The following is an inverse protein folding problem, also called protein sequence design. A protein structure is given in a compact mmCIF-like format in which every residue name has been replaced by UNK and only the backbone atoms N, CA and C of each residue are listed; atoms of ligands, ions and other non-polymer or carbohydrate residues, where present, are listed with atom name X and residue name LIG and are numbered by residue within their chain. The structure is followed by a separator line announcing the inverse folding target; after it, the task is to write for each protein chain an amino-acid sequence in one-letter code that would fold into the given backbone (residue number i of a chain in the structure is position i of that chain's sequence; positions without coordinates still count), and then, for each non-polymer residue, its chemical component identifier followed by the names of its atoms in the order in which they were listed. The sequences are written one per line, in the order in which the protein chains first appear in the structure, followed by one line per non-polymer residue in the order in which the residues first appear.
data_IF_109401653198
#
_entry.id   IF_109401653198
#
_cell.length_a   1.000
_cell.length_b   1.000
_cell.length_c   1.000
_cell.angle_alpha   90.00
_cell.angle_beta   90.00
_cell.angle_gamma   90.00
#
_symmetry.space_group_name_H-M   'P 1'
#
loop_
_entity.id
_entity.type
_entity.pdbx_description
1 polymer ?
#
# COMPACT_ATOMS: atom_id res chain seq x y z
N UNK A 1 -7.74 9.32 -20.61
CA UNK A 1 -7.66 9.72 -19.45
C UNK A 1 -7.00 8.85 -18.45
N UNK A 2 -5.97 9.03 -17.64
CA UNK A 2 -5.09 7.91 -16.96
C UNK A 2 -5.14 7.37 -15.73
N UNK A 3 -5.84 6.31 -15.26
CA UNK A 3 -6.67 5.53 -14.11
C UNK A 3 -5.61 5.73 -13.15
N UNK A 4 -5.83 6.25 -12.04
CA UNK A 4 -5.21 6.64 -10.89
C UNK A 4 -4.82 5.17 -10.15
N UNK A 5 -3.72 4.66 -10.59
CA UNK A 5 -3.29 3.28 -9.82
C UNK A 5 -3.37 3.21 -8.38
N UNK A 6 -4.71 3.47 -7.84
CA UNK A 6 -4.65 3.68 -6.14
C UNK A 6 -4.23 2.33 -5.35
N UNK A 7 -3.60 2.27 -4.36
CA UNK A 7 -3.33 0.51 -3.84
C UNK A 7 -3.59 1.31 -2.37
N UNK A 8 -4.05 0.03 -1.64
CA UNK A 8 -4.37 -0.26 0.16
C UNK A 8 -3.34 -0.81 0.11
N UNK A 9 -3.07 -0.13 1.54
CA UNK A 9 -1.48 -0.74 2.28
C UNK A 9 -2.45 -1.55 3.22
N UNK A 10 -2.09 -2.88 3.24
CA UNK A 10 -2.45 -3.58 4.86
C UNK A 10 -1.53 -3.30 6.19
N UNK A 11 -1.49 -2.93 6.85
CA UNK A 11 -1.19 -2.33 7.80
C UNK A 11 -1.81 -3.59 8.75
N UNK A 12 -0.45 -4.21 9.21
CA UNK A 12 -0.01 -5.50 10.33
C UNK A 12 0.13 -4.65 11.47
N UNK A 13 -0.65 -4.06 12.33
CA UNK A 13 -0.23 -3.74 13.28
C UNK A 13 0.28 -4.71 14.21
N UNK A 14 0.88 -5.51 14.76
CA UNK A 14 1.09 -6.29 15.32
C UNK A 14 1.36 -5.39 17.15
N UNK A 15 0.66 -5.96 17.87
CA UNK A 15 0.43 -6.16 19.41
C UNK A 15 -0.80 -5.52 19.84
N UNK A 16 -1.82 -6.29 20.27
CA UNK A 16 -2.84 -6.87 20.92
C UNK A 16 -4.20 -6.58 20.56
N UNK A 17 -5.12 -7.14 21.21
CA UNK A 17 -6.37 -7.09 20.42
C UNK A 17 -7.30 -8.22 19.35
N UNK A 18 -7.21 -9.04 19.49
CA UNK A 18 -8.71 -10.37 19.14
C UNK A 18 -9.14 -9.59 18.05
N UNK A 19 -8.70 -8.98 16.70
CA UNK A 19 -9.92 -8.01 16.15
C UNK A 19 -8.99 -9.09 14.57
N UNK A 20 -9.93 -9.99 13.71
CA UNK A 20 -10.03 -10.64 12.63
C UNK A 20 -9.92 -9.38 10.97
N UNK A 21 -9.82 -8.38 11.43
CA UNK A 21 -10.08 -7.31 10.62
C UNK A 21 -8.16 -6.93 10.19
N UNK A 22 -8.21 -7.17 8.52
CA UNK A 22 -6.97 -6.38 7.69
C UNK A 22 -7.51 -5.31 8.17
N UNK A 23 -6.55 -4.32 8.70
CA UNK A 23 -6.90 -3.15 8.85
C UNK A 23 -6.01 -2.93 7.05
N UNK A 24 -6.90 -2.71 5.95
CA UNK A 24 -6.50 -1.29 4.92
C UNK A 24 -6.37 -0.22 5.33
N UNK A 25 -5.22 0.23 5.02
CA UNK A 25 -4.83 2.12 5.62
C UNK A 25 -5.10 2.53 3.85
N UNK A 26 -5.85 3.72 3.46
CA UNK A 26 -5.91 4.99 2.65
C UNK A 26 -5.37 4.40 1.45
N UNK A 27 -5.86 4.62 -0.01
CA UNK A 27 -5.13 4.55 -1.02
C UNK A 27 -4.20 5.34 -1.51
N UNK A 28 -3.02 4.59 -1.54
CA UNK A 28 -1.64 5.35 -2.04
C UNK A 28 -1.34 5.13 -3.69
N UNK A 29 0.02 5.23 -3.96
CA UNK A 29 0.21 5.15 -5.50
C UNK A 29 1.74 4.50 -5.22
N UNK A 30 1.63 3.93 -6.49
CA UNK A 30 3.14 3.20 -7.15
C UNK A 30 4.09 4.09 -7.19
N UNK A 31 5.25 4.40 -6.37
CA UNK A 31 6.05 5.41 -6.15
C UNK A 31 7.22 4.57 -7.28
N UNK A 32 7.37 3.16 -7.34
CA UNK A 32 8.67 2.44 -7.98
C UNK A 32 8.80 1.31 -7.47
N UNK A 33 9.41 0.16 -8.62
CA UNK A 33 9.15 -1.18 -8.21
C UNK A 33 10.81 -1.26 -7.87
N UNK A 34 10.98 -1.66 -6.85
CA UNK A 34 12.22 -2.36 -5.97
C UNK A 34 12.35 -3.45 -6.75
N UNK A 35 11.22 -4.30 -7.50
CA UNK A 35 11.91 -5.91 -7.41
C UNK A 35 11.89 -6.34 -6.64
N UNK A 36 12.20 -7.76 -6.91
CA UNK A 36 11.34 -8.93 -6.06
C UNK A 36 9.94 -8.88 -5.83
N UNK A 37 8.65 -8.40 -6.38
CA UNK A 37 7.60 -7.82 -5.54
C UNK A 37 7.11 -6.89 -4.82
N UNK A 38 8.34 -6.06 -4.41
CA UNK A 38 8.44 -5.01 -3.77
C UNK A 38 8.13 -3.99 -4.22
N UNK A 39 7.30 -2.90 -3.75
CA UNK A 39 6.90 -1.54 -4.22
C UNK A 39 7.14 -0.67 -3.21
N UNK A 40 7.85 0.51 -3.73
CA UNK A 40 7.41 1.94 -2.99
C UNK A 40 5.85 2.25 -2.93
N UNK A 41 5.60 2.81 -2.19
CA UNK A 41 4.17 3.79 -2.25
C UNK A 41 4.76 4.91 -1.82
N UNK A 42 3.90 5.89 -2.71
CA UNK A 42 3.47 7.67 -2.45
C UNK A 42 2.18 7.73 -2.20
N UNK A 43 2.67 8.35 -0.83
CA UNK A 43 0.71 9.31 -0.94
C UNK A 43 0.10 10.23 -2.05
N UNK A 44 -1.15 10.10 -2.03
CA UNK A 44 -1.75 11.30 -3.02
C UNK A 44 -1.49 12.38 -3.04
N UNK A 45 -0.78 12.43 -1.98
CA UNK A 45 -0.31 14.43 -1.81
C UNK A 45 1.10 14.18 -2.58
N UNK A 46 1.91 13.10 -3.04
CA UNK A 46 2.90 13.08 -3.61
C UNK A 46 3.99 13.09 -2.88
N UNK A 47 4.12 12.62 -1.12
CA UNK A 47 5.11 12.19 -0.36
C UNK A 47 5.24 10.92 -0.66
N UNK A 48 6.82 10.60 -0.96
CA UNK A 48 6.72 9.28 -0.83
C UNK A 48 7.27 8.50 0.45
N UNK A 49 6.99 7.29 0.48
CA UNK A 49 7.31 6.38 1.57
C UNK A 49 8.29 5.95 1.63
N UNK A 50 9.01 6.17 2.54
CA UNK A 50 10.82 5.60 2.12
C UNK A 50 11.03 4.31 2.87
N UNK A 51 9.36 3.22 2.75
CA UNK A 51 9.20 2.13 3.47
C UNK A 51 8.82 0.95 2.18
N UNK A 52 9.67 -0.02 1.39
CA UNK A 52 9.26 -0.75 0.57
C UNK A 52 8.01 -1.98 0.99
N UNK A 53 7.07 -2.06 0.64
CA UNK A 53 5.99 -3.37 0.31
C UNK A 53 5.95 -4.12 -0.25
N UNK A 54 5.87 -5.31 -0.05
CA UNK A 54 5.90 -6.78 -0.89
C UNK A 54 4.18 -6.00 -0.95
N UNK A 55 3.85 -6.73 -2.72
CA UNK A 55 2.37 -7.12 -3.15
C UNK A 55 1.84 -7.97 -2.61
N UNK A 56 2.17 -8.81 -1.77
CA UNK A 56 0.99 -9.56 -0.74
C UNK A 56 0.52 -8.56 0.24
N UNK A 57 1.01 -7.13 0.47
CA UNK A 57 0.49 -6.56 1.55
C UNK A 57 0.25 -5.33 0.57
N UNK A 58 0.15 -5.40 -0.29
CA UNK A 58 -0.64 -3.99 -1.38
C UNK A 58 -1.84 -4.76 -1.59
N UNK A 59 -2.70 -4.13 -2.34
CA UNK A 59 -4.36 -4.39 -2.72
C UNK A 59 -4.17 -3.61 -3.86
N UNK A 60 -4.32 -3.65 -5.24
CA UNK A 60 -4.53 -2.92 -5.88
C UNK A 60 -6.31 -2.71 -6.15
N UNK A 61 -6.56 -0.88 -6.08
CA UNK A 61 -8.10 -0.85 -6.40
C UNK A 61 -8.34 -0.01 -7.72
N UNK A 62 -8.59 -0.79 -8.57
CA UNK A 62 -9.06 -0.69 -9.95
C UNK A 62 -10.79 0.14 -9.86
N UNK A 63 -10.74 1.31 -9.78
CA UNK A 63 -12.00 2.26 -10.01
C UNK A 63 -12.40 2.20 -11.05
#
# INVERSE_FOLDING_TARGET
MRHQDLLLRKISRTIDSNKLTPNWEGPYRIAEDVGKGAYCLEHLDGKRIPRTWNVASLRFYYS
#
